data_IF_631709053509
#
_entry.id   IF_631709053509
#
_cell.length_a   1.000
_cell.length_b   1.000
_cell.length_c   1.000
_cell.angle_alpha   90.00
_cell.angle_beta   90.00
_cell.angle_gamma   90.00
#
_symmetry.space_group_name_H-M   'P 1'
#
loop_
_entity.id
_entity.type
_entity.pdbx_description
1 polymer ?
#
# COMPACT_ATOMS: atom_id res chain seq x y z
N UNK A 1 -11.11 -3.44 34.90
CA UNK A 1 -10.42 -4.40 34.92
C UNK A 1 -9.52 -4.79 33.88
N UNK A 2 -9.72 -4.43 32.85
CA UNK A 2 -9.08 -4.71 31.26
C UNK A 2 -8.05 -3.92 31.09
N UNK A 3 -8.13 -2.52 31.84
CA UNK A 3 -7.29 -1.53 31.61
C UNK A 3 -5.38 -1.62 32.42
N UNK A 4 -5.98 -2.28 33.80
CA UNK A 4 -5.18 -2.72 34.94
C UNK A 4 -4.18 -3.40 34.19
N UNK A 5 -4.27 -4.63 33.80
CA UNK A 5 -3.76 -6.06 33.05
C UNK A 5 -2.51 -5.27 31.93
N UNK A 6 -2.86 -4.33 30.82
CA UNK A 6 -2.15 -3.65 30.07
C UNK A 6 -0.57 -2.81 30.84
N UNK A 7 -1.04 -2.38 32.05
CA UNK A 7 0.23 -1.70 32.33
C UNK A 7 1.28 -2.41 33.24
N UNK A 8 0.59 -3.60 33.54
CA UNK A 8 1.71 -4.49 34.27
C UNK A 8 2.50 -5.06 33.13
N UNK A 9 2.22 -5.17 31.74
CA UNK A 9 3.08 -5.81 30.81
C UNK A 9 4.45 -5.00 30.63
N UNK A 10 4.62 -3.73 30.51
CA UNK A 10 5.68 -2.70 30.40
C UNK A 10 6.75 -2.26 31.37
N UNK A 11 6.86 -3.84 32.62
CA UNK A 11 7.32 -3.59 33.11
C UNK A 11 8.60 -4.92 33.81
N UNK A 12 8.15 -5.67 32.43
CA UNK A 12 9.04 -6.81 32.12
C UNK A 12 9.99 -6.41 31.04
N UNK A 13 11.25 -6.11 31.20
CA UNK A 13 12.38 -6.49 30.55
C UNK A 13 12.06 -7.16 29.15
N UNK A 14 11.75 -6.54 27.90
CA UNK A 14 11.51 -7.77 26.93
C UNK A 14 12.69 -8.14 26.33
N UNK A 15 12.68 -9.23 26.38
CA UNK A 15 13.79 -10.29 25.83
C UNK A 15 13.72 -10.01 24.11
N UNK A 16 14.78 -9.58 23.21
CA UNK A 16 14.66 -9.39 22.10
C UNK A 16 15.01 -10.89 21.41
N UNK A 17 14.44 -10.97 20.14
CA UNK A 17 15.25 -11.39 19.19
C UNK A 17 16.55 -12.10 19.41
N UNK A 18 17.35 -10.55 19.17
CA UNK A 18 18.78 -11.00 19.46
C UNK A 18 19.25 -11.40 21.15
N UNK A 19 18.84 -11.16 22.19
CA UNK A 19 19.20 -11.66 23.31
C UNK A 19 18.91 -13.30 23.73
N UNK A 20 17.85 -13.55 22.48
CA UNK A 20 17.88 -15.05 22.34
C UNK A 20 19.32 -15.56 21.60
N UNK A 21 19.44 -15.01 20.72
CA UNK A 21 20.56 -15.51 20.08
C UNK A 21 21.93 -14.91 20.98
N UNK A 22 22.10 -14.24 21.99
CA UNK A 22 23.18 -14.05 23.17
C UNK A 22 22.96 -14.89 23.60
N UNK A 23 22.06 -15.93 24.65
CA UNK A 23 21.72 -16.67 25.41
C UNK A 23 22.40 -17.93 24.57
N UNK A 24 22.17 -17.99 23.13
CA UNK A 24 22.44 -19.30 22.47
C UNK A 24 24.23 -19.20 22.19
N UNK A 25 24.68 -17.81 22.06
CA UNK A 25 25.92 -18.25 21.84
C UNK A 25 26.66 -17.83 23.32
N UNK A 26 26.27 -17.81 24.33
CA UNK A 26 27.01 -17.81 25.90
C UNK A 26 26.45 -19.09 26.49
N UNK A 27 25.57 -19.63 26.07
CA UNK A 27 25.27 -21.20 26.40
C UNK A 27 26.30 -22.05 25.70
N UNK A 28 26.77 -21.85 24.08
CA UNK A 28 27.30 -22.08 23.42
C UNK A 28 28.99 -22.58 24.37
N UNK A 29 29.29 -21.41 24.37
CA UNK A 29 30.79 -21.06 24.97
C UNK A 29 30.57 -21.70 26.93
N UNK A 30 29.94 -22.27 27.18
CA UNK A 30 29.75 -22.85 28.94
C UNK A 30 29.69 -24.67 27.95
N UNK A 31 29.57 -24.74 26.76
CA UNK A 31 29.25 -26.16 26.71
C UNK A 31 30.26 -26.72 25.89
N UNK A 32 31.24 -25.47 25.27
CA UNK A 32 32.65 -26.20 24.49
C UNK A 32 33.36 -26.83 25.35
N UNK A 33 34.23 -26.27 26.69
CA UNK A 33 35.28 -27.03 27.52
C UNK A 33 34.49 -28.72 27.87
N UNK A 34 32.99 -28.70 28.18
CA UNK A 34 32.32 -30.16 28.67
C UNK A 34 32.67 -31.17 27.40
N UNK A 35 32.06 -30.19 25.94
CA UNK A 35 32.44 -31.37 24.92
C UNK A 35 33.88 -31.80 24.77
N UNK A 36 34.97 -30.92 24.84
CA UNK A 36 36.25 -31.37 24.57
C UNK A 36 36.82 -31.93 25.94
N UNK A 37 36.62 -32.22 27.08
CA UNK A 37 36.54 -33.04 27.88
C UNK A 37 35.94 -34.29 27.89
N UNK A 38 34.75 -34.24 27.32
CA UNK A 38 33.69 -35.56 27.72
C UNK A 38 33.23 -36.00 26.48
N UNK A 39 33.91 -35.49 25.26
CA UNK A 39 33.53 -35.93 23.83
C UNK A 39 31.70 -35.38 23.73
N UNK A 40 31.18 -35.52 22.87
CA UNK A 40 29.40 -34.72 22.56
C UNK A 40 28.48 -35.73 23.05
N UNK A 41 28.87 -37.26 22.72
CA UNK A 41 28.02 -37.85 22.99
C UNK A 41 27.06 -38.12 23.85
N UNK A 42 27.61 -37.59 25.04
CA UNK A 42 26.69 -37.79 26.19
C UNK A 42 25.80 -36.36 26.41
N UNK A 43 25.79 -35.43 25.77
CA UNK A 43 25.53 -34.35 25.30
C UNK A 43 24.33 -34.17 24.18
N UNK A 44 24.45 -34.94 23.18
CA UNK A 44 23.44 -34.83 22.35
C UNK A 44 22.10 -34.82 22.29
N UNK A 45 21.76 -35.72 23.46
CA UNK A 45 20.39 -35.46 23.59
C UNK A 45 19.83 -34.70 24.35
N UNK A 46 20.89 -33.91 25.20
CA UNK A 46 20.33 -32.98 26.09
C UNK A 46 20.45 -31.46 25.12
N UNK A 47 21.60 -31.00 23.95
CA UNK A 47 21.30 -30.47 22.79
C UNK A 47 20.61 -30.19 22.07
N UNK A 48 19.49 -31.26 21.51
CA UNK A 48 18.47 -31.48 20.52
C UNK A 48 17.25 -31.09 21.42
N UNK A 49 17.16 -30.96 23.14
CA UNK A 49 16.23 -30.33 23.98
C UNK A 49 16.19 -28.92 23.59
N UNK A 50 17.51 -28.68 24.03
CA UNK A 50 17.71 -26.94 24.11
C UNK A 50 17.70 -26.42 22.83
N UNK A 51 18.13 -26.75 21.70
CA UNK A 51 17.47 -26.03 20.71
C UNK A 51 16.08 -26.09 20.48
N UNK A 52 15.53 -27.11 20.89
CA UNK A 52 14.36 -27.05 20.46
C UNK A 52 13.36 -26.10 21.63
N UNK A 53 14.37 -26.14 22.69
CA UNK A 53 13.48 -24.81 23.71
C UNK A 53 13.93 -23.09 23.00
N UNK A 54 14.85 -23.36 22.92
CA UNK A 54 15.53 -21.86 22.12
C UNK A 54 14.76 -21.53 20.98
N UNK A 55 14.07 -22.44 20.26
CA UNK A 55 13.32 -22.56 18.84
C UNK A 55 12.10 -21.34 19.26
N UNK A 56 11.81 -22.29 19.90
CA UNK A 56 10.08 -22.16 21.01
C UNK A 56 10.34 -20.60 21.48
N UNK A 57 11.54 -20.36 21.92
CA UNK A 57 11.59 -18.55 22.71
C UNK A 57 12.19 -18.11 21.60
N UNK A 58 12.83 -18.47 20.61
CA UNK A 58 12.71 -17.62 19.32
C UNK A 58 11.40 -16.79 18.16
N UNK A 59 10.75 -18.38 18.69
CA UNK A 59 9.10 -18.21 18.21
C UNK A 59 8.00 -16.92 19.15
N UNK A 60 8.50 -17.30 20.20
CA UNK A 60 7.41 -16.62 21.43
C UNK A 60 7.73 -15.13 21.22
N UNK A 61 9.48 -14.90 21.13
CA UNK A 61 9.77 -13.62 20.78
C UNK A 61 8.71 -12.76 20.26
N UNK A 62 8.59 -13.19 18.57
CA UNK A 62 8.80 -12.91 17.28
C UNK A 62 7.04 -12.76 17.33
N UNK A 63 6.52 -13.71 17.55
CA UNK A 63 5.10 -13.49 18.05
C UNK A 63 5.13 -12.49 19.19
N UNK A 64 5.43 -12.43 20.38
CA UNK A 64 5.25 -11.01 21.01
C UNK A 64 5.57 -9.80 20.56
N UNK A 65 6.66 -10.32 19.39
CA UNK A 65 7.49 -8.63 18.60
C UNK A 65 5.94 -8.26 18.14
N UNK A 66 5.39 -8.64 17.26
CA UNK A 66 4.24 -8.79 16.42
C UNK A 66 3.00 -8.55 16.67
N UNK A 67 2.64 -8.84 17.92
CA UNK A 67 1.60 -8.53 18.82
C UNK A 67 1.51 -7.22 19.40
N UNK A 68 3.00 -6.69 19.74
CA UNK A 68 2.50 -5.67 20.04
C UNK A 68 2.75 -4.67 18.97
N UNK A 69 3.45 -4.65 17.89
CA UNK A 69 3.50 -4.07 17.22
C UNK A 69 1.75 -3.66 16.45
N UNK A 70 0.87 -5.09 16.57
CA UNK A 70 -0.30 -5.16 16.10
C UNK A 70 -1.72 -4.11 17.19
N UNK A 71 -0.93 -4.39 18.63
CA UNK A 71 -1.24 -3.56 19.52
C UNK A 71 -1.61 -2.01 19.30
N UNK A 72 -0.24 -1.60 18.81
CA UNK A 72 0.29 -0.17 18.81
C UNK A 72 -0.46 0.17 17.76
N UNK A 73 -0.53 -0.50 16.34
CA UNK A 73 -1.21 0.43 15.48
C UNK A 73 -2.46 -0.01 15.47
N UNK A 74 -3.32 -0.85 16.35
CA UNK A 74 -4.88 -0.76 16.94
C UNK A 74 -4.89 0.43 17.87
N UNK A 75 -3.93 0.93 18.68
CA UNK A 75 -3.70 1.95 19.66
C UNK A 75 -3.93 3.43 18.56
N UNK A 76 -3.30 3.15 17.32
CA UNK A 76 -2.69 4.41 16.69
C UNK A 76 -4.08 4.71 16.16
N UNK A 77 -4.57 3.66 15.61
CA UNK A 77 -6.38 4.15 14.90
C UNK A 77 -7.32 4.07 15.79
N UNK A 78 -7.15 3.52 16.96
CA UNK A 78 -8.22 4.61 18.21
C UNK A 78 -7.86 6.00 18.50
N UNK A 79 -6.50 6.27 18.21
CA UNK A 79 -6.39 8.09 18.77
C UNK A 79 -6.91 8.47 17.38
N UNK A 80 -6.51 8.07 16.38
CA UNK A 80 -7.00 8.92 15.39
C UNK A 80 -8.91 9.02 15.50
N UNK A 81 -9.40 7.87 15.39
CA UNK A 81 -10.95 7.86 15.74
C UNK A 81 -11.88 8.50 16.69
N UNK A 82 -11.21 8.28 18.34
CA UNK A 82 -11.38 9.23 18.79
C UNK A 82 -11.22 11.53 18.93
N UNK A 83 -10.88 11.14 17.70
CA UNK A 83 -10.11 12.72 17.22
C UNK A 83 -11.04 13.56 16.30
N UNK A 84 -11.29 11.76 15.58
CA UNK A 84 -12.33 12.42 14.34
C UNK A 84 -13.70 12.66 15.26
N UNK A 85 -13.96 11.70 16.11
CA UNK A 85 -15.19 11.77 16.68
C UNK A 85 -15.27 13.08 17.50
N UNK A 86 -14.37 14.02 17.64
CA UNK A 86 -14.31 14.86 18.62
C UNK A 86 -14.52 15.92 17.80
N UNK A 87 -13.69 16.10 16.58
CA UNK A 87 -14.04 17.10 15.66
C UNK A 87 -15.15 17.29 14.98
N UNK A 88 -16.14 15.86 14.60
CA UNK A 88 -17.38 15.82 14.07
C UNK A 88 -18.42 16.55 15.05
N UNK A 89 -17.88 16.07 16.50
CA UNK A 89 -18.86 16.57 17.29
C UNK A 89 -18.65 18.15 17.65
N UNK A 90 -17.69 19.12 17.57
CA UNK A 90 -17.78 20.37 17.69
C UNK A 90 -18.40 20.77 16.35
N UNK A 91 -17.98 20.25 15.15
CA UNK A 91 -18.69 21.00 14.21
C UNK A 91 -20.52 20.70 14.09
N UNK A 92 -20.79 19.60 14.40
CA UNK A 92 -22.07 19.38 15.29
C UNK A 92 -22.72 20.85 15.74
N UNK A 93 -21.64 20.59 16.81
CA UNK A 93 -22.05 22.42 18.02
C UNK A 93 -21.56 23.47 17.40
N UNK A 94 -20.83 23.55 16.28
CA UNK A 94 -20.70 25.42 15.98
C UNK A 94 -22.10 24.77 14.70
N UNK A 95 -22.45 24.42 13.80
CA UNK A 95 -23.22 23.80 12.81
C UNK A 95 -25.14 24.24 13.57
N UNK A 96 -25.24 23.36 14.97
CA UNK A 96 -26.23 23.86 15.79
C UNK A 96 -26.25 25.70 16.35
N UNK A 97 -25.36 26.43 16.84
CA UNK A 97 -25.06 27.46 17.16
C UNK A 97 -25.14 28.58 16.14
N UNK A 98 -24.99 27.93 14.81
CA UNK A 98 -24.68 28.92 13.96
C UNK A 98 -26.56 28.80 13.04
N UNK A 99 -26.88 27.47 13.48
CA UNK A 99 -28.77 27.87 13.13
C UNK A 99 -29.37 28.14 14.09
N UNK A 100 -28.58 28.19 15.87
CA UNK A 100 -29.40 29.20 16.85
C UNK A 100 -29.76 30.64 16.31
N UNK A 101 -28.42 30.57 15.85
CA UNK A 101 -28.04 32.43 14.86
C UNK A 101 -28.96 32.80 14.20
N UNK A 102 -29.31 31.90 13.32
CA UNK A 102 -30.49 32.27 12.04
C UNK A 102 -31.70 32.12 12.31
N UNK A 103 -31.87 31.05 13.55
CA UNK A 103 -33.49 31.11 13.88
C UNK A 103 -33.49 32.99 14.72
N UNK A 104 -32.59 32.97 15.66
CA UNK A 104 -32.64 34.44 16.56
C UNK A 104 -33.09 35.60 15.45
N UNK A 105 -32.02 35.83 14.52
CA UNK A 105 -32.16 36.49 13.43
C UNK A 105 -33.42 36.79 12.97
N UNK A 106 -34.08 35.56 12.32
CA UNK A 106 -35.35 35.77 11.59
C UNK A 106 -36.37 35.69 12.61
N UNK A 107 -36.41 35.51 14.31
CA UNK A 107 -37.29 35.98 14.84
C UNK A 107 -36.93 37.76 15.44
N UNK A 108 -36.32 38.27 15.20
CA UNK A 108 -35.83 39.65 15.40
C UNK A 108 -36.55 40.63 13.94
N UNK A 109 -36.10 39.76 12.47
CA UNK A 109 -36.37 40.51 11.46
C UNK A 109 -38.45 40.32 11.91
N UNK A 110 -38.82 39.47 12.04
CA UNK A 110 -39.99 39.15 12.08
C UNK A 110 -40.53 39.96 12.86
N UNK A 111 -40.12 40.09 14.33
CA UNK A 111 -40.56 40.85 14.69
C UNK A 111 -40.70 42.64 14.80
N UNK A 112 -39.24 42.87 14.05
CA UNK A 112 -39.40 44.55 13.35
C UNK A 112 -40.41 44.56 12.53
N UNK A 113 -40.74 43.89 11.74
CA UNK A 113 -41.54 43.42 10.66
C UNK A 113 -43.03 43.97 11.05
N UNK A 114 -43.43 43.38 12.46
CA UNK A 114 -44.74 43.54 13.23
C UNK A 114 -44.78 44.67 13.92
N UNK A 115 -43.69 45.09 14.28
CA UNK A 115 -43.45 46.49 14.54
C UNK A 115 -43.79 47.42 13.78
N UNK A 116 -43.08 47.47 12.67
CA UNK A 116 -43.11 48.86 11.56
C UNK A 116 -44.77 48.33 11.23
N UNK A 117 -45.70 47.49 11.21
CA UNK A 117 -46.80 46.91 10.89
C UNK A 117 -47.81 47.79 11.71
N UNK A 118 -47.90 47.52 12.96
CA UNK A 118 -48.24 48.22 14.20
C UNK A 118 -48.03 49.79 13.88
N UNK A 119 -47.35 50.14 13.46
CA UNK A 119 -46.82 51.52 13.39
C UNK A 119 -47.21 51.66 12.48
N UNK A 120 -47.11 51.54 11.04
CA UNK A 120 -48.09 51.75 10.20
C UNK A 120 -49.68 51.64 10.11
N UNK A 121 -50.21 51.00 10.60
CA UNK A 121 -51.68 50.61 11.48
C UNK A 121 -52.00 51.90 12.64
N UNK A 122 -51.47 51.99 13.36
CA UNK A 122 -51.26 53.30 14.17
C UNK A 122 -51.38 54.65 13.69
N UNK A 123 -50.81 55.02 12.73
CA UNK A 123 -50.61 56.11 11.21
C UNK A 123 -51.71 56.33 10.94
N UNK A 124 -52.10 55.04 9.96
CA UNK A 124 -52.95 55.03 9.05
C UNK A 124 -54.60 55.52 9.93
N UNK A 125 -54.95 54.58 11.44
CA UNK A 125 -55.49 55.12 12.60
C UNK A 125 -55.84 56.71 12.74
N UNK A 126 -54.81 57.10 13.14
CA UNK A 126 -54.47 58.48 12.85
C UNK A 126 -54.95 59.37 12.13
N UNK A 127 -54.76 59.16 10.89
CA UNK A 127 -54.99 60.18 9.96
C UNK A 127 -56.35 59.62 9.53
N UNK A 128 -56.70 58.71 9.51
CA UNK A 128 -58.36 57.98 9.51
C UNK A 128 -59.46 59.10 10.49
N UNK A 129 -58.55 59.60 12.01
CA UNK A 129 -59.62 60.09 12.61
C UNK A 129 -59.33 61.37 11.95
N UNK A 130 -58.35 61.95 11.70
CA UNK A 130 -57.83 63.46 11.39
C UNK A 130 -58.99 63.86 10.25
N UNK A 131 -59.11 63.25 9.23
CA UNK A 131 -60.20 63.24 8.45
C UNK A 131 -61.00 63.32 8.39
N UNK A 132 -61.79 62.65 9.40
CA UNK A 132 -63.47 62.68 9.99
C UNK A 132 -63.22 63.38 10.81
N UNK A 133 -61.90 63.90 11.16
CA UNK A 133 -62.58 65.90 11.84
C UNK A 133 -62.98 66.73 11.33
N UNK A 134 -61.51 66.13 10.00
CA UNK A 134 -61.99 67.60 8.76
C UNK A 134 -63.31 67.36 8.24
N UNK A 135 -63.50 66.60 8.10
CA UNK A 135 -64.87 66.21 7.16
C UNK A 135 -66.64 67.11 7.86
N UNK A 136 -66.14 67.09 9.70
CA UNK A 136 -67.51 66.83 10.70
C UNK A 136 -67.14 68.59 10.77
N UNK A 137 -66.33 69.56 10.44
CA UNK A 137 -66.44 70.72 10.00
C UNK A 137 -66.54 71.31 9.01
N UNK A 138 -67.70 72.23 9.30
CA UNK A 138 -67.67 72.73 7.92
C UNK A 138 -67.35 73.95 7.75
N UNK A 139 -66.68 73.84 6.39
CA UNK A 139 -65.52 74.83 5.54
C UNK A 139 -66.22 76.24 5.98
N UNK A 140 -65.94 76.99 7.18
CA UNK A 140 -65.79 78.31 6.60
C UNK A 140 -64.22 79.03 6.38
N UNK A 141 -64.69 79.00 4.95
CA UNK A 141 -64.13 80.56 4.41
C UNK A 141 -64.55 81.81 4.98
N UNK A 142 -63.71 81.81 6.34
CA UNK A 142 -63.29 82.96 6.77
C UNK A 142 -62.16 83.67 6.02
N UNK A 143 -62.78 84.24 4.62
CA UNK A 143 -62.36 85.82 4.48
C UNK A 143 -62.89 86.90 5.29
N UNK A 144 -62.20 87.23 6.58
CA UNK A 144 -62.04 88.32 7.53
C UNK A 144 -60.29 88.75 7.51
N UNK A 145 -60.51 90.00 6.92
CA UNK A 145 -59.18 90.80 7.69
C UNK A 145 -58.90 90.11 8.86
N UNK A 146 -58.02 89.29 9.14
CA UNK A 146 -57.21 89.09 10.20
C UNK A 146 -56.96 90.18 11.48
N UNK A 147 -57.44 90.33 12.80
CA UNK A 147 -56.77 91.55 13.80
C UNK A 147 -55.08 90.68 13.92
N UNK A 148 -54.60 92.28 13.89
CA UNK A 148 -52.85 91.59 13.76
C UNK A 148 -52.39 90.45 14.84
N UNK A 149 -52.80 90.22 15.84
CA UNK A 149 -53.19 89.83 16.72
C UNK A 149 -53.31 88.26 16.41
N UNK A 150 -53.93 87.74 15.68
CA UNK A 150 -54.24 86.29 14.97
C UNK A 150 -52.78 86.27 14.34
N UNK A 151 -52.73 87.02 13.30
CA UNK A 151 -51.51 87.05 11.99
C UNK A 151 -50.24 86.23 13.16
N UNK A 152 -50.08 87.48 14.03
CA UNK A 152 -49.14 87.00 15.11
C UNK A 152 -48.30 85.66 15.65
N UNK A 153 -49.85 85.48 15.86
CA UNK A 153 -49.90 83.68 16.46
C UNK A 153 -49.63 83.16 15.34
N UNK A 154 -50.23 82.90 14.27
CA UNK A 154 -50.18 81.73 13.10
C UNK A 154 -48.31 81.94 12.96
N UNK A 155 -47.85 83.68 12.82
CA UNK A 155 -46.23 83.42 12.38
C UNK A 155 -45.59 82.61 13.49
N UNK A 156 -45.62 83.45 15.00
CA UNK A 156 -45.24 82.30 15.87
C UNK A 156 -45.62 80.51 15.74
N UNK A 157 -46.59 80.14 15.28
CA UNK A 157 -46.67 78.95 14.68
C UNK A 157 -45.62 78.64 13.96
N UNK A 158 -45.99 79.16 12.79
CA UNK A 158 -44.79 78.39 11.48
C UNK A 158 -43.72 79.13 11.93
N UNK A 159 -42.98 79.99 13.12
CA UNK A 159 -41.28 79.83 13.54
C UNK A 159 -41.51 78.70 13.97
N UNK A 160 -42.13 78.42 14.99
CA UNK A 160 -41.75 76.92 16.18
C UNK A 160 -42.01 76.18 14.93
N UNK A 161 -42.77 75.79 14.17
CA UNK A 161 -42.65 74.40 13.06
C UNK A 161 -41.40 74.62 12.45
N UNK A 162 -41.26 75.66 12.31
CA UNK A 162 -39.85 75.74 11.15
C UNK A 162 -38.34 75.63 12.33
N UNK A 163 -38.49 75.78 13.01
CA UNK A 163 -37.54 75.89 14.26
C UNK A 163 -37.46 74.11 14.64
N UNK A 164 -38.60 73.55 14.72
CA UNK A 164 -39.06 71.47 15.01
C UNK A 164 -38.09 70.94 13.35
N UNK A 165 -39.00 71.80 12.19
CA UNK A 165 -38.25 71.07 11.19
C UNK A 165 -36.50 71.20 11.25
N UNK A 166 -35.86 72.41 11.53
CA UNK A 166 -34.28 72.48 11.25
C UNK A 166 -33.54 71.37 12.63
N UNK A 167 -34.41 71.28 13.60
CA UNK A 167 -33.94 70.06 14.53
C UNK A 167 -34.28 68.54 13.99
N UNK A 168 -35.08 68.77 13.18
CA UNK A 168 -35.28 67.18 12.74
C UNK A 168 -34.13 67.14 11.16
N UNK A 169 -33.59 68.43 11.00
CA UNK A 169 -32.95 68.23 10.20
C UNK A 169 -31.30 67.72 10.53
N UNK A 170 -31.66 68.76 11.34
CA UNK A 170 -29.94 68.04 12.04
C UNK A 170 -29.94 67.14 12.32
N UNK A 171 -30.85 66.43 13.25
CA UNK A 171 -31.38 64.69 14.12
C UNK A 171 -30.96 63.85 13.07
N UNK A 172 -31.59 64.44 11.74
CA UNK A 172 -30.70 63.38 10.64
C UNK A 172 -29.52 63.09 9.86
N UNK A 173 -29.29 64.90 10.08
CA UNK A 173 -28.06 65.13 9.75
C UNK A 173 -26.55 64.29 10.21
N UNK A 174 -27.35 64.66 11.24
CA UNK A 174 -26.04 63.35 12.41
C UNK A 174 -26.51 62.10 12.09
N UNK A 175 -27.77 61.27 12.01
CA UNK A 175 -28.24 59.63 11.32
C UNK A 175 -27.37 59.84 10.08
N UNK A 176 -27.41 60.19 9.23
CA UNK A 176 -27.05 60.06 7.84
C UNK A 176 -25.15 59.72 8.15
N UNK A 177 -24.98 60.96 8.86
CA UNK A 177 -22.84 61.27 9.46
C UNK A 177 -22.58 59.75 10.29
N UNK A 178 -23.56 59.38 10.89
CA UNK A 178 -23.23 57.97 11.57
C UNK A 178 -23.03 56.78 10.87
N UNK A 179 -24.32 56.73 9.87
CA UNK A 179 -24.29 55.06 9.12
C UNK A 179 -23.09 55.73 7.74
N UNK A 180 -23.00 56.67 7.35
CA UNK A 180 -21.74 57.06 6.17
C UNK A 180 -20.51 56.42 7.44
N UNK A 181 -19.96 56.77 8.46
CA UNK A 181 -18.82 56.32 9.16
C UNK A 181 -19.18 54.49 9.53
N UNK A 182 -20.05 54.05 9.84
CA UNK A 182 -20.54 52.45 9.89
C UNK A 182 -20.71 51.99 8.53
N UNK A 183 -20.93 52.73 7.40
CA UNK A 183 -20.61 51.93 5.99
C UNK A 183 -18.82 52.04 5.84
N UNK A 184 -18.12 53.47 5.62
CA UNK A 184 -17.11 53.14 5.54
C UNK A 184 -16.31 52.53 6.49
N UNK A 185 -16.69 51.68 7.65
CA UNK A 185 -16.03 50.74 9.03
C UNK A 185 -15.73 49.76 8.38
N UNK A 186 -17.12 49.39 7.55
CA UNK A 186 -17.58 47.92 7.03
C UNK A 186 -16.89 47.67 5.70
N UNK A 187 -16.85 49.21 5.06
CA UNK A 187 -16.10 48.74 3.28
C UNK A 187 -14.88 48.57 3.88
N UNK A 188 -13.74 48.72 4.96
CA UNK A 188 -12.54 48.33 5.67
C UNK A 188 -12.58 46.95 5.85
N UNK A 189 -13.10 46.49 6.63
CA UNK A 189 -13.30 45.37 6.90
C UNK A 189 -13.48 44.06 5.88
N UNK A 190 -14.63 44.29 5.06
CA UNK A 190 -14.39 43.85 3.56
C UNK A 190 -13.18 44.05 2.71
N UNK A 191 -12.22 44.92 2.70
CA UNK A 191 -11.06 44.91 2.11
C UNK A 191 -10.06 44.45 2.75
N UNK A 192 -9.75 44.27 4.24
CA UNK A 192 -9.07 43.49 5.41
C UNK A 192 -9.34 41.94 4.91
N UNK A 193 -11.23 41.47 4.80
CA UNK A 193 -11.56 40.10 4.67
C UNK A 193 -10.50 39.65 2.94
N UNK A 194 -10.83 40.79 2.00
CA UNK A 194 -10.27 40.46 0.45
C UNK A 194 -9.19 40.21 0.42
N UNK A 195 -8.19 40.51 1.55
CA UNK A 195 -6.69 40.47 1.52
C UNK A 195 -6.70 39.23 1.72
N UNK A 196 -7.44 38.75 3.30
CA UNK A 196 -7.26 37.69 3.55
C UNK A 196 -7.24 36.27 2.82
N UNK A 197 -8.70 36.56 2.03
CA UNK A 197 -8.90 35.21 1.23
C UNK A 197 -8.30 35.20 -0.09
N UNK A 198 -7.55 36.46 -0.41
CA UNK A 198 -6.43 36.36 -1.68
C UNK A 198 -5.46 35.45 -1.12
N UNK A 199 -4.62 35.95 0.39
CA UNK A 199 -3.93 35.11 0.63
C UNK A 199 -4.30 33.71 0.75
N UNK A 200 -5.50 33.21 1.56
CA UNK A 200 -5.44 32.42 1.76
C UNK A 200 -5.31 31.36 0.21
N UNK A 201 -5.94 31.85 -0.70
CA UNK A 201 -6.31 31.25 -1.91
C UNK A 201 -4.83 31.03 -2.81
N UNK A 202 -3.63 31.82 -2.67
CA UNK A 202 -2.42 31.64 -2.60
C UNK A 202 -1.67 30.34 -1.74
N UNK A 203 -1.97 30.25 -0.64
CA UNK A 203 -1.59 29.59 0.50
C UNK A 203 -2.39 28.09 0.12
N UNK A 204 -3.59 27.44 -1.17
CA UNK A 204 -3.76 26.71 -0.86
C UNK A 204 -3.28 26.29 -2.32
N UNK A 205 -3.24 27.21 -3.22
CA UNK A 205 -2.46 26.61 -4.36
C UNK A 205 -0.90 26.21 -4.44
N UNK A 206 -0.15 26.74 -3.36
CA UNK A 206 0.80 26.54 -3.09
C UNK A 206 0.90 25.23 -2.21
N UNK A 207 0.19 24.65 -1.82
CA UNK A 207 -0.03 23.38 -0.68
C UNK A 207 -0.38 22.46 -2.08
N UNK A 208 -1.19 22.79 -2.74
CA UNK A 208 -1.47 21.63 -3.83
C UNK A 208 -0.60 21.95 -4.72
N UNK A 209 0.00 22.34 -5.07
CA UNK A 209 1.30 22.18 -5.93
C UNK A 209 2.73 21.17 -5.46
N UNK A 210 2.93 21.45 -3.99
CA UNK A 210 3.58 20.84 -3.16
C UNK A 210 3.33 19.36 -3.39
N UNK A 211 1.86 18.82 -2.99
CA UNK A 211 0.86 18.12 -3.11
C UNK A 211 1.40 16.98 -4.49
N UNK A 212 0.93 17.60 -5.25
CA UNK A 212 1.35 17.35 -6.48
C UNK A 212 2.80 16.88 -7.12
N UNK A 213 3.68 17.36 -6.43
CA UNK A 213 5.16 17.20 -6.43
C UNK A 213 5.50 16.25 -5.65
N UNK A 214 4.85 15.78 -4.49
CA UNK A 214 5.62 14.74 -3.70
C UNK A 214 4.10 13.84 -4.51
N UNK A 215 3.15 13.29 -5.20
CA UNK A 215 2.97 12.75 -5.64
C UNK A 215 3.56 12.36 -7.02
N UNK A 216 4.21 13.00 -8.13
CA UNK A 216 5.14 12.78 -8.92
C UNK A 216 6.25 12.33 -8.82
N UNK A 217 6.76 12.51 -7.71
CA UNK A 217 8.00 12.12 -7.02
C UNK A 217 7.87 10.53 -6.39
N UNK A 218 6.56 10.78 -5.54
CA UNK A 218 6.27 8.90 -5.51
C UNK A 218 6.14 8.10 -6.98
N UNK A 219 5.55 8.53 -7.71
CA UNK A 219 5.34 7.62 -8.89
C UNK A 219 6.66 7.50 -9.53
N UNK A 220 7.18 8.65 -9.95
CA UNK A 220 8.51 8.45 -9.91
C UNK A 220 9.05 6.91 -9.15
N UNK A 221 9.45 7.15 -7.52
CA UNK A 221 10.01 5.95 -7.02
C UNK A 221 9.60 4.67 -7.39
N UNK A 222 8.07 4.73 -7.21
CA UNK A 222 7.79 3.09 -8.01
C UNK A 222 7.99 2.52 -9.01
N UNK A 223 7.50 3.62 -10.02
CA UNK A 223 8.31 2.87 -11.46
C UNK A 223 9.91 2.24 -11.54
N UNK A 224 10.33 3.20 -10.73
CA UNK A 224 11.93 2.91 -10.24
C UNK A 224 11.74 1.46 -9.68
N UNK A 225 11.14 1.11 -8.59
CA UNK A 225 10.92 -0.17 -7.47
C UNK A 225 9.89 -1.51 -8.81
N UNK A 226 9.34 -0.63 -9.14
CA UNK A 226 9.03 -2.08 -10.23
C UNK A 226 9.93 -2.71 -11.29
N UNK A 227 11.03 -1.52 -11.92
CA UNK A 227 12.00 -1.94 -12.79
C UNK A 227 12.84 -3.03 -11.99
N UNK A 228 13.20 -2.14 -10.68
CA UNK A 228 13.97 -3.18 -10.14
C UNK A 228 13.68 -4.83 -9.64
N UNK A 229 12.51 -4.99 -9.67
CA UNK A 229 11.59 -5.98 -9.14
C UNK A 229 11.64 -6.95 -10.25
N UNK A 230 11.32 -6.03 -11.27
CA UNK A 230 11.71 -6.84 -12.95
C UNK A 230 12.64 -7.62 -12.97
N UNK A 231 13.77 -7.05 -12.80
CA UNK A 231 15.04 -6.99 -13.09
C UNK A 231 15.54 -8.37 -11.93
N UNK A 232 15.37 -8.33 -11.04
CA UNK A 232 15.25 -9.14 -9.54
C UNK A 232 14.65 -10.22 -10.27
N UNK A 233 13.23 -10.11 -11.10
CA UNK A 233 12.56 -11.65 -11.69
C UNK A 233 12.98 -12.42 -12.30
N UNK A 234 13.95 -11.36 -13.51
CA UNK A 234 14.94 -11.84 -14.69
C UNK A 234 16.23 -12.45 -14.00
N UNK A 235 16.75 -11.80 -13.19
CA UNK A 235 17.87 -12.84 -12.68
C UNK A 235 17.92 -13.64 -11.96
N UNK A 236 16.46 -13.89 -10.79
CA UNK A 236 15.96 -15.28 -10.65
C UNK A 236 15.62 -16.70 -11.08
N UNK A 237 15.32 -15.81 -12.65
CA UNK A 237 14.98 -16.94 -13.62
C UNK A 237 16.35 -17.46 -14.38
N UNK A 238 17.56 -16.21 -14.68
CA UNK A 238 18.50 -17.17 -14.86
C UNK A 238 19.20 -17.86 -14.22
N UNK A 239 19.62 -17.87 -13.10
CA UNK A 239 19.71 -18.12 -11.77
C UNK A 239 19.20 -19.61 -11.49
N UNK A 240 18.18 -19.74 -11.44
CA UNK A 240 17.16 -20.91 -11.88
C UNK A 240 17.63 -21.84 -13.33
N UNK A 241 17.96 -21.47 -14.60
CA UNK A 241 18.51 -22.02 -15.05
C UNK A 241 19.72 -22.66 -15.32
N UNK A 242 20.85 -21.65 -14.82
CA UNK A 242 22.09 -21.98 -14.72
C UNK A 242 22.39 -22.95 -13.52
N UNK A 243 21.47 -22.84 -12.27
CA UNK A 243 21.85 -24.20 -11.48
C UNK A 243 21.13 -25.61 -12.20
N UNK A 244 20.11 -25.40 -12.79
CA UNK A 244 20.05 -26.84 -13.72
C UNK A 244 20.91 -27.58 -14.83
N UNK A 245 21.22 -26.30 -15.55
CA UNK A 245 22.14 -26.96 -16.19
C UNK A 245 23.26 -27.40 -15.57
N UNK A 246 23.56 -26.58 -14.42
CA UNK A 246 24.55 -26.98 -13.30
C UNK A 246 24.65 -28.88 -12.92
N UNK A 247 23.44 -28.92 -12.58
CA UNK A 247 23.02 -30.04 -12.23
C UNK A 247 23.17 -30.92 -13.23
N UNK A 248 22.23 -30.56 -13.98
CA UNK A 248 22.14 -31.84 -15.68
C UNK A 248 23.98 -32.20 -15.91
N UNK A 249 24.40 -31.17 -15.71
CA UNK A 249 26.11 -31.29 -15.91
C UNK A 249 26.72 -32.36 -15.17
N UNK A 250 26.78 -31.79 -13.68
CA UNK A 250 26.94 -32.76 -12.52
C UNK A 250 25.79 -34.47 -12.85
N UNK A 251 24.68 -34.43 -12.81
CA UNK A 251 24.70 -35.62 -13.20
C UNK A 251 24.97 -36.47 -14.68
N UNK A 252 25.62 -35.75 -15.39
CA UNK A 252 26.15 -36.30 -16.80
C UNK A 252 27.50 -36.80 -16.57
N UNK A 253 28.43 -36.23 -15.55
CA UNK A 253 29.70 -36.95 -14.97
C UNK A 253 29.35 -37.88 -13.98
N UNK A 254 28.72 -37.98 -13.46
CA UNK A 254 28.19 -39.46 -12.86
C UNK A 254 27.87 -40.47 -13.67
N UNK A 255 26.75 -40.51 -14.47
CA UNK A 255 26.49 -41.30 -15.58
C UNK A 255 27.27 -41.53 -16.28
N UNK A 256 28.82 -40.39 -16.78
CA UNK A 256 30.17 -41.46 -17.48
C UNK A 256 31.04 -41.96 -16.23
N UNK A 257 30.58 -41.28 -15.19
CA UNK A 257 31.78 -42.23 -13.86
C UNK A 257 31.17 -43.87 -14.02
N UNK A 258 29.31 -44.01 -13.88
CA UNK A 258 28.92 -45.08 -13.47
C UNK A 258 28.70 -45.64 -14.92
N UNK A 259 28.91 -45.52 -15.83
CA UNK A 259 29.73 -45.88 -17.44
C UNK A 259 30.85 -46.61 -16.93
N UNK A 260 31.53 -45.79 -16.56
CA UNK A 260 32.92 -46.12 -16.28
C UNK A 260 33.31 -47.32 -15.40
N UNK A 261 32.55 -47.20 -14.26
CA UNK A 261 32.36 -48.64 -13.10
C UNK A 261 31.44 -49.74 -13.67
N UNK A 262 30.13 -49.81 -14.24
CA UNK A 262 29.58 -50.82 -14.29
C UNK A 262 29.97 -51.64 -15.93
N UNK A 263 30.66 -50.84 -16.81
CA UNK A 263 31.52 -51.61 -18.24
C UNK A 263 32.33 -51.55 -18.06
N UNK A 264 32.97 -52.69 -18.77
CA UNK A 264 34.06 -53.31 -19.18
C UNK A 264 34.92 -52.19 -20.59
N UNK A 265 35.36 -51.30 -20.20
CA UNK A 265 35.69 -50.27 -21.04
C UNK A 265 36.79 -50.10 -20.52
N UNK A 266 38.53 -50.32 -21.06
CA UNK A 266 39.64 -49.84 -20.17
C UNK A 266 39.53 -48.37 -21.61
N UNK A 267 39.99 -47.23 -20.79
CA UNK A 267 39.70 -45.55 -21.94
C UNK A 267 41.54 -45.93 -21.95
N UNK A 268 42.19 -46.49 -21.40
CA UNK A 268 43.77 -46.25 -21.79
C UNK A 268 44.13 -47.14 -22.63
N UNK A 269 42.88 -47.77 -23.68
CA UNK A 269 43.45 -48.65 -24.68
C UNK A 269 43.27 -48.07 -26.13
N UNK A 270 44.98 -47.71 -26.42
CA UNK A 270 45.44 -47.21 -27.94
C UNK A 270 44.60 -47.37 -29.02
N UNK A 271 43.97 -48.70 -29.02
CA UNK A 271 43.49 -48.75 -30.57
C UNK A 271 41.40 -48.46 -30.24
N UNK A 272 41.31 -48.12 -29.59
CA UNK A 272 39.93 -47.34 -29.02
C UNK A 272 39.55 -46.68 -30.16
N UNK A 273 38.33 -46.84 -31.06
CA UNK A 273 38.31 -45.64 -32.37
C UNK A 273 37.92 -44.63 -31.41
N UNK A 274 38.88 -43.25 -31.82
CA UNK A 274 38.33 -42.43 -31.28
C UNK A 274 38.10 -41.14 -32.56
N UNK A 275 36.79 -40.97 -32.87
CA UNK A 275 36.04 -40.30 -33.59
C UNK A 275 35.81 -38.82 -33.41
N UNK A 276 36.96 -38.13 -34.25
CA UNK A 276 36.19 -36.37 -33.83
C UNK A 276 34.97 -35.81 -33.95
N UNK A 277 35.02 -35.02 -33.00
CA UNK A 277 33.51 -34.32 -33.15
C UNK A 277 32.69 -34.05 -34.19
N UNK A 278 33.26 -34.11 -35.66
CA UNK A 278 33.13 -33.60 -36.88
C UNK A 278 32.86 -34.89 -37.30
N UNK A 279 33.65 -36.15 -37.67
CA UNK A 279 33.56 -37.74 -37.35
C UNK A 279 31.99 -38.40 -37.15
N UNK A 280 31.81 -37.68 -35.65
CA UNK A 280 30.41 -38.12 -35.71
C UNK A 280 29.72 -37.14 -35.56
N UNK A 281 29.25 -36.45 -36.48
CA UNK A 281 28.45 -35.25 -37.19
C UNK A 281 28.25 -35.93 -38.31
N UNK A 282 28.90 -36.39 -39.21
CA UNK A 282 29.29 -37.61 -40.07
C UNK A 282 28.35 -38.64 -40.14
N UNK A 283 28.74 -39.62 -39.10
CA UNK A 283 28.55 -40.57 -38.91
C UNK A 283 26.78 -40.61 -38.79
N UNK A 284 26.34 -39.12 -37.96
CA UNK A 284 25.34 -39.05 -37.56
C UNK A 284 24.65 -38.72 -38.79
N UNK A 285 24.74 -38.27 -39.32
CA UNK A 285 24.08 -37.74 -40.89
C UNK A 285 24.05 -38.88 -41.50
N UNK A 286 25.08 -39.27 -41.55
CA UNK A 286 24.66 -40.82 -42.38
C UNK A 286 23.76 -41.51 -41.86
N UNK A 287 23.84 -42.39 -40.84
CA UNK A 287 22.86 -42.64 -39.81
C UNK A 287 21.49 -41.90 -39.86
N UNK A 288 20.90 -40.72 -40.39
CA UNK A 288 19.64 -40.38 -40.30
C UNK A 288 19.55 -40.40 -41.90
N UNK A 289 20.44 -40.51 -42.99
CA UNK A 289 19.99 -40.49 -44.39
C UNK A 289 19.90 -41.92 -44.16
N UNK A 290 20.68 -42.86 -44.12
CA UNK A 290 20.48 -44.04 -44.48
C UNK A 290 18.92 -44.79 -43.51
N UNK A 291 18.66 -44.31 -42.61
CA UNK A 291 17.53 -44.21 -41.59
C UNK A 291 16.12 -43.75 -42.62
N UNK A 292 16.38 -42.48 -43.21
CA UNK A 292 15.42 -42.15 -43.97
C UNK A 292 15.15 -43.12 -45.36
N UNK A 293 16.35 -43.28 -46.24
CA UNK A 293 16.59 -44.27 -47.41
C UNK A 293 15.70 -46.06 -46.57
N UNK A 294 15.73 -46.10 -45.68
CA UNK A 294 15.33 -47.17 -44.78
C UNK A 294 13.72 -47.61 -44.81
N UNK A 295 13.33 -46.37 -44.07
CA UNK A 295 11.72 -45.53 -43.86
C UNK A 295 11.28 -45.99 -45.47
N UNK A 296 11.78 -44.89 -46.30
CA UNK A 296 11.32 -44.58 -47.98
C UNK A 296 11.28 -46.45 -48.36
N UNK A 297 12.29 -47.45 -48.08
CA UNK A 297 12.12 -48.66 -49.10
C UNK A 297 11.07 -49.88 -48.17
N UNK A 298 11.01 -49.36 -46.67
CA UNK A 298 9.92 -49.80 -45.94
C UNK A 298 8.97 -49.98 -46.33
N UNK A 299 8.32 -48.30 -46.87
CA UNK A 299 7.57 -47.58 -47.45
C UNK A 299 7.08 -48.82 -49.02
N UNK A 300 8.10 -48.50 -49.93
CA UNK A 300 7.82 -49.38 -50.93
C UNK A 300 7.53 -50.37 -50.79
N UNK A 301 8.40 -51.67 -50.07
CA UNK A 301 7.90 -52.80 -49.49
C UNK A 301 6.79 -52.84 -48.57
N UNK A 302 5.96 -51.77 -47.84
CA UNK A 302 4.85 -51.75 -47.89
C UNK A 302 3.66 -51.80 -48.77
N UNK A 303 3.95 -51.09 -50.04
CA UNK A 303 3.04 -50.49 -51.06
C UNK A 303 3.27 -52.34 -51.92
N UNK A 304 3.92 -52.82 -52.31
CA UNK A 304 3.89 -54.08 -52.88
C UNK A 304 3.86 -54.96 -51.89
N UNK A 305 3.62 -55.05 -50.22
CA UNK A 305 3.07 -55.84 -49.58
C UNK A 305 1.19 -55.87 -49.66
N UNK A 306 1.06 -54.37 -49.76
CA UNK A 306 -0.43 -53.83 -50.09
C UNK A 306 -1.19 -54.62 -51.92
N UNK A 307 0.48 -54.34 -52.48
CA UNK A 307 -0.52 -54.79 -53.57
C UNK A 307 -0.37 -56.04 -53.72
N UNK A 308 -0.25 -57.22 -53.45
CA UNK A 308 -0.15 -58.39 -52.85
C UNK A 308 -1.38 -58.73 -52.54
N UNK A 309 -1.41 -57.71 -51.14
CA UNK A 309 -2.97 -57.91 -50.54
C UNK A 309 -4.32 -58.01 -50.95
N UNK A 310 -4.06 -56.65 -52.18
CA UNK A 310 -5.52 -55.79 -53.13
C UNK A 310 -5.63 -56.59 -54.18
N UNK A 311 -4.93 -58.02 -54.79
CA UNK A 311 -5.17 -58.74 -55.94
C UNK A 311 -6.26 -59.99 -54.63
N UNK A 312 -6.64 -59.38 -54.15
CA UNK A 312 -7.47 -61.32 -52.91
C UNK A 312 -8.76 -60.24 -52.49
N UNK A 313 -9.20 -59.13 -52.10
CA UNK A 313 -10.00 -59.06 -51.38
C UNK A 313 -10.96 -57.63 -51.40
N UNK A 314 -11.42 -57.17 -52.29
CA UNK A 314 -12.76 -56.44 -52.61
C UNK A 314 -13.97 -56.74 -52.31
N UNK A 315 -14.35 -56.43 -50.86
CA UNK A 315 -15.83 -55.49 -50.68
C UNK A 315 -16.21 -55.23 -49.32
N UNK A 316 -17.43 -54.53 -49.00
CA UNK A 316 -18.49 -54.46 -47.71
C UNK A 316 -17.45 -53.12 -47.13
N UNK A 317 -17.96 -52.26 -47.40
CA UNK A 317 -19.03 -50.72 -46.98
C UNK A 317 -19.42 -50.21 -45.48
N UNK A 318 -20.01 -48.95 -45.01
CA UNK A 318 -20.94 -48.61 -44.21
C UNK A 318 -20.10 -48.20 -42.77
N UNK A 319 -20.29 -46.46 -42.72
CA UNK A 319 -21.24 -46.17 -41.85
C UNK A 319 -20.46 -46.28 -40.22
N UNK A 320 -20.29 -45.34 -39.14
CA UNK A 320 -21.27 -44.66 -38.25
C UNK A 320 -20.53 -42.94 -38.03
N UNK A 321 -22.12 -42.61 -37.66
CA UNK A 321 -21.79 -40.94 -36.95
C UNK A 321 -21.22 -41.42 -35.19
N UNK A 322 -20.48 -40.61 -34.37
CA UNK A 322 -20.76 -40.25 -33.03
C UNK A 322 -20.41 -39.04 -32.64
N UNK A 323 -21.52 -38.44 -31.78
CA UNK A 323 -21.26 -37.01 -31.25
C UNK A 323 -20.78 -37.30 -29.88
N UNK A 324 -19.37 -37.27 -29.58
CA UNK A 324 -18.50 -36.88 -28.07
C UNK A 324 -19.04 -35.36 -28.06
N UNK A 325 -20.05 -34.59 -27.10
CA UNK A 325 -20.00 -33.53 -25.98
C UNK A 325 -19.75 -34.22 -24.98
N UNK A 326 -17.98 -34.47 -24.49
CA UNK A 326 -17.80 -34.19 -23.72
C UNK A 326 -17.27 -33.60 -22.59
N UNK A 327 -17.96 -33.05 -21.57
CA UNK A 327 -17.37 -31.82 -20.64
C UNK A 327 -16.01 -32.08 -19.79
N UNK A 328 -14.93 -31.46 -20.40
CA UNK A 328 -13.69 -31.34 -19.84
C UNK A 328 -13.67 -31.61 -18.39
N UNK A 329 -12.92 -32.06 -17.68
CA UNK A 329 -12.88 -31.69 -16.34
C UNK A 329 -12.15 -30.86 -15.90
N UNK A 330 -12.91 -30.05 -15.17
CA UNK A 330 -12.19 -28.49 -14.57
C UNK A 330 -11.38 -29.37 -13.44
N UNK A 331 -10.28 -29.18 -13.82
CA UNK A 331 -8.67 -28.94 -12.87
C UNK A 331 -8.92 -28.03 -11.95
N UNK A 332 -8.94 -28.21 -10.42
CA UNK A 332 -8.46 -27.55 -9.65
C UNK A 332 -6.83 -27.36 -9.16
N UNK A 333 -6.91 -26.15 -9.04
CA UNK A 333 -5.27 -25.25 -8.32
C UNK A 333 -4.56 -26.62 -8.27
N UNK A 334 -3.61 -26.79 -9.18
CA UNK A 334 -2.49 -28.02 -8.72
C UNK A 334 -1.96 -27.91 -7.66
N UNK A 335 -1.72 -29.28 -6.70
CA UNK A 335 -1.12 -29.49 -5.43
C UNK A 335 0.03 -28.84 -5.60
N UNK A 336 0.42 -27.49 -4.66
CA UNK A 336 1.54 -27.43 -3.41
C UNK A 336 2.94 -28.33 -4.37
N UNK A 337 3.86 -27.59 -4.85
CA UNK A 337 5.19 -28.52 -4.93
C UNK A 337 5.85 -29.03 -3.75
N UNK A 338 6.64 -30.19 -3.21
CA UNK A 338 6.99 -30.59 -2.38
C UNK A 338 7.66 -29.73 -1.35
N UNK A 339 8.51 -28.57 -2.20
CA UNK A 339 8.65 -27.52 -1.65
C UNK A 339 8.38 -26.78 -0.63
N UNK A 340 6.69 -26.05 -1.24
CA UNK A 340 6.01 -25.26 -0.71
C UNK A 340 5.13 -25.96 0.42
N UNK A 341 5.45 -27.08 0.58
CA UNK A 341 4.69 -27.74 2.09
C UNK A 341 4.67 -27.19 3.51
N UNK A 342 3.85 -26.63 3.97
CA UNK A 342 3.81 -25.85 5.62
C UNK A 342 4.30 -25.97 6.72
N UNK A 343 4.50 -27.51 6.31
CA UNK A 343 5.46 -28.59 7.35
C UNK A 343 6.52 -28.58 7.19
N UNK A 344 7.25 -28.24 6.22
CA UNK A 344 8.58 -27.93 5.66
C UNK A 344 9.20 -26.58 6.58
N UNK A 345 9.39 -26.70 7.79
CA UNK A 345 10.28 -26.25 8.57
C UNK A 345 11.61 -25.26 7.65
N UNK A 346 11.80 -23.99 7.01
CA UNK A 346 13.11 -24.22 6.81
C UNK A 346 13.69 -23.84 8.08
N UNK A 347 14.93 -24.38 7.81
CA UNK A 347 15.91 -24.36 9.14
C UNK A 347 16.15 -23.16 9.70
N UNK A 348 15.76 -23.38 10.96
CA UNK A 348 15.52 -22.18 12.03
C UNK A 348 17.31 -21.84 11.77
N UNK A 349 17.01 -20.07 12.49
CA UNK A 349 18.22 -19.43 13.14
C UNK A 349 19.45 -19.82 13.78
N UNK A 350 18.27 -20.41 14.79
CA UNK A 350 19.24 -20.86 15.99
C UNK A 350 20.01 -22.42 15.56
N UNK A 351 19.38 -23.56 14.99
CA UNK A 351 20.04 -24.21 14.15
C UNK A 351 21.38 -24.31 13.19
N UNK A 352 21.35 -23.20 12.38
CA UNK A 352 22.15 -22.57 11.79
C UNK A 352 22.69 -22.30 12.50
N UNK A 353 22.96 -21.69 13.61
CA UNK A 353 23.60 -20.76 14.24
C UNK A 353 24.72 -21.75 15.26
N UNK A 354 23.73 -22.78 15.97
CA UNK A 354 24.33 -24.02 16.34
C UNK A 354 25.33 -24.75 15.24
N UNK A 355 24.76 -25.36 14.31
CA UNK A 355 25.82 -25.44 13.69
C UNK A 355 27.01 -25.03 13.04
N UNK A 356 26.73 -23.43 12.67
CA UNK A 356 28.40 -23.01 13.16
C UNK A 356 29.06 -22.91 14.15
N UNK A 357 28.40 -23.24 15.30
CA UNK A 357 29.47 -22.51 16.36
C UNK A 357 30.04 -24.09 17.04
N UNK A 358 29.29 -25.39 16.30
CA UNK A 358 30.02 -26.48 16.35
C UNK A 358 30.60 -27.49 15.75
N UNK A 359 30.41 -26.92 14.25
CA UNK A 359 30.55 -27.82 13.58
C UNK A 359 32.32 -28.14 13.56
N UNK A 360 33.25 -27.24 14.49
CA UNK A 360 34.63 -27.73 14.51
C UNK A 360 35.03 -28.71 15.48
N UNK A 361 33.81 -29.40 15.73
CA UNK A 361 34.14 -30.47 17.22
C UNK A 361 33.53 -31.50 16.02
N UNK A 362 33.40 -31.57 14.95
CA UNK A 362 32.59 -32.89 13.99
C UNK A 362 31.61 -33.51 14.56
N UNK A 363 30.40 -32.82 14.95
CA UNK A 363 29.35 -33.58 15.90
C UNK A 363 28.37 -33.64 15.11
N UNK A 364 27.43 -34.61 15.28
CA UNK A 364 26.36 -35.31 14.35
C UNK A 364 25.06 -34.63 15.19
N UNK A 365 24.78 -33.85 15.61
CA UNK A 365 23.72 -32.73 16.42
C UNK A 365 22.46 -32.87 15.79
N UNK A 366 22.43 -32.28 14.35
CA UNK A 366 21.62 -32.12 13.63
C UNK A 366 20.58 -32.74 12.83
N UNK A 367 21.13 -33.89 12.61
CA UNK A 367 20.68 -34.78 11.45
C UNK A 367 21.41 -34.28 10.11
N UNK A 368 21.79 -35.61 9.40
CA UNK A 368 22.29 -35.30 8.20
C UNK A 368 21.54 -35.03 7.54
N UNK A 369 21.82 -33.78 6.35
CA UNK A 369 21.15 -33.29 5.04
C UNK A 369 23.04 -33.83 4.32
N UNK A 370 22.77 -34.10 3.43
CA UNK A 370 24.19 -34.76 2.54
C UNK A 370 25.07 -33.63 2.46
N UNK A 371 25.69 -34.07 2.78
CA UNK A 371 27.68 -33.59 3.00
C UNK A 371 27.91 -33.26 1.46
N UNK A 372 27.82 -32.69 0.74
CA UNK A 372 28.80 -31.82 -0.52
C UNK A 372 30.06 -31.51 -0.07
N UNK A 373 31.25 -32.43 0.41
CA UNK A 373 32.84 -32.32 0.49
C UNK A 373 32.96 -31.22 -0.48
N UNK A 374 33.37 -29.54 0.14
CA UNK A 374 33.94 -29.20 -0.42
C UNK A 374 35.89 -29.22 0.00
N UNK A 375 36.70 -30.09 -0.18
CA UNK A 375 38.20 -30.19 -0.15
C UNK A 375 38.95 -29.88 -1.00
N UNK A 376 39.68 -29.02 -0.89
CA UNK A 376 40.97 -28.47 -2.23
C UNK A 376 40.38 -27.40 -3.15
N UNK A 377 40.81 -26.29 -3.33
CA UNK A 377 41.17 -25.70 -3.86
C UNK A 377 42.02 -24.67 -3.28
N UNK A 378 43.58 -25.70 -3.74
CA UNK A 378 44.85 -24.95 -4.15
C UNK A 378 44.58 -23.82 -4.53
N UNK A 379 45.45 -22.92 -3.64
CA UNK A 379 45.80 -21.38 -4.36
C UNK A 379 46.49 -21.55 -5.54
N UNK A 380 46.47 -21.64 -6.84
CA UNK A 380 47.91 -21.20 -7.90
C UNK A 380 47.59 -19.78 -7.87
N UNK A 381 48.76 -18.44 -7.73
CA UNK A 381 48.75 -17.34 -8.27
C UNK A 381 50.07 -17.83 -9.09
N UNK A 382 50.10 -16.71 -10.26
CA UNK A 382 51.56 -16.87 -10.96
C UNK A 382 50.75 -17.56 -12.80
N UNK A 383 51.46 -16.36 -13.18
CA UNK A 383 51.66 -16.05 -13.76
C UNK A 383 51.62 -14.61 -15.35
N UNK A 384 51.58 -13.63 -15.70
CA UNK A 384 51.26 -13.26 -16.91
C UNK A 384 53.08 -12.71 -17.23
N UNK A 385 52.97 -13.00 -18.62
CA UNK A 385 54.34 -12.84 -19.53
C UNK A 385 53.90 -11.85 -20.41
N UNK A 386 54.31 -10.69 -19.92
CA UNK A 386 54.11 -10.02 -20.86
C UNK A 386 55.63 -9.62 -21.78
N UNK A 387 55.06 -10.21 -23.00
CA UNK A 387 56.51 -9.93 -23.81
C UNK A 387 55.56 -9.37 -25.77
N UNK A 388 56.03 -8.71 -25.46
CA UNK A 388 55.33 -7.63 -26.71
C UNK A 388 56.32 -7.02 -27.48
N UNK A 389 56.90 -7.48 -28.62
CA UNK A 389 58.60 -7.43 -29.06
C UNK A 389 58.21 -6.60 -30.19
N UNK A 390 58.56 -5.19 -30.22
CA UNK A 390 58.47 -4.58 -31.50
C UNK A 390 59.07 -4.65 -32.53
N UNK A 391 58.76 -4.89 -33.68
CA UNK A 391 59.55 -4.61 -35.03
C UNK A 391 58.36 -4.53 -36.24
#
# INVERSE_FOLDING_TARGET
>A
MAWDSRDKMDDYDEISVMDVYDIVTDFAKEFRPIIDMYGADPINNIMGKVVTMLERLEDQTVKIVNLKKIIQDRDSVVARLERDKLEKAAERQRFEKELEQIEEHWREESHEMVQIINRLQEENRKLIKSLAEKQDSPSVNNSHPLSPELDIAVLQKSIASNEKLREQLKMKEREVNAKASEVDSLLDQVDRLSTINKELRKKIRTSQAQANRLIEERADILTQLQDQQYETSILRQRLGIAEKEKEDLAQSNVDIMEIKTKNVCDYEDPNRPRYTTEEIKEILKERNDYQAKISELERELEKYRKSDAINTEIEEDDDDDDDDDDDAPVQGPLPFEPNDAPWRKSESGIRKMFRKLFNETNMTFLGNSPKRSLSSLSKMTLTTTAGDTAL
#
